data_IF_854684558190
#
_entry.id   IF_854684558190
#
_cell.length_a   1.000
_cell.length_b   1.000
_cell.length_c   1.000
_cell.angle_alpha   90.00
_cell.angle_beta   90.00
_cell.angle_gamma   90.00
#
_symmetry.space_group_name_H-M   'P 1'
#
loop_
_entity.id
_entity.type
_entity.pdbx_description
1 polymer ?
#
# COMPACT_ATOMS: atom_id res chain seq x y z
N UNK A 1 -9.33 -8.60 2.61
CA UNK A 1 -9.61 -9.30 0.44
C UNK A 1 -9.53 -10.38 1.11
N UNK A 2 -8.07 -10.94 1.17
CA UNK A 2 -7.43 -12.57 0.99
C UNK A 2 -8.50 -13.71 1.73
N UNK A 3 -8.42 -14.60 1.73
CA UNK A 3 -9.05 -15.67 2.56
C UNK A 3 -8.53 -15.90 3.73
N UNK A 4 -9.33 -16.05 4.84
CA UNK A 4 -9.08 -16.44 6.64
C UNK A 4 -8.28 -15.30 7.41
N UNK A 5 -7.88 -13.63 6.16
CA UNK A 5 -7.13 -12.95 7.24
C UNK A 5 -7.71 -12.14 8.08
N UNK A 6 -9.43 -12.05 7.93
CA UNK A 6 -9.88 -11.61 9.12
C UNK A 6 -9.54 -12.78 10.47
N UNK A 7 -9.71 -14.06 10.27
CA UNK A 7 -9.59 -14.79 11.21
C UNK A 7 -8.16 -14.65 11.63
N UNK A 8 -6.92 -14.55 10.99
CA UNK A 8 -5.72 -14.49 11.19
C UNK A 8 -5.04 -13.00 12.40
N UNK A 9 -6.36 -12.00 11.64
CA UNK A 9 -5.70 -10.76 12.52
C UNK A 9 -6.83 -10.70 13.54
N UNK A 10 -7.39 -11.15 14.01
CA UNK A 10 -8.36 -11.72 15.28
C UNK A 10 -7.53 -12.58 16.22
N UNK A 11 -6.89 -13.79 15.79
CA UNK A 11 -5.96 -14.71 16.36
C UNK A 11 -4.69 -13.46 16.49
N UNK A 12 -3.91 -12.97 16.27
CA UNK A 12 -2.56 -12.10 16.62
C UNK A 12 -3.29 -11.28 17.54
N UNK A 13 -4.25 -10.63 17.41
CA UNK A 13 -5.31 -9.38 18.36
C UNK A 13 -5.35 -10.16 20.01
N UNK A 14 -6.00 -11.78 19.94
CA UNK A 14 -6.26 -12.31 20.87
C UNK A 14 -5.22 -12.89 21.45
N UNK A 15 -3.80 -12.82 21.28
CA UNK A 15 -2.15 -13.14 21.42
C UNK A 15 -2.14 -11.83 22.25
N UNK A 16 -1.98 -10.86 21.49
CA UNK A 16 -1.01 -9.58 22.11
C UNK A 16 -1.97 -9.26 23.21
N UNK A 17 -3.29 -9.08 23.46
CA UNK A 17 -4.27 -8.96 23.94
C UNK A 17 -4.12 -9.31 25.69
N UNK A 18 -3.83 -11.01 25.09
CA UNK A 18 -3.51 -12.12 26.39
C UNK A 18 -1.99 -11.75 26.92
N UNK A 19 -1.10 -10.49 26.30
CA UNK A 19 0.15 -10.32 26.86
C UNK A 19 -0.09 -9.00 27.11
N UNK A 20 -0.74 -8.50 27.28
CA UNK A 20 -1.62 -7.30 27.87
C UNK A 20 -0.81 -5.96 26.92
N UNK A 21 -0.80 -6.87 25.88
CA UNK A 21 -0.49 -4.99 24.55
C UNK A 21 -1.35 -4.82 24.23
N UNK A 22 -1.74 -3.54 24.03
CA UNK A 22 -2.64 -2.74 23.63
C UNK A 22 -2.67 -2.77 22.13
N UNK A 23 -3.88 -2.94 21.83
CA UNK A 23 -3.89 -3.16 20.21
C UNK A 23 -4.93 -2.43 19.23
N UNK A 24 -5.23 -1.79 18.34
CA UNK A 24 -6.34 -1.33 17.62
C UNK A 24 -6.13 -2.52 16.56
N UNK A 25 -7.75 -2.88 16.62
CA UNK A 25 -7.95 -3.48 15.07
C UNK A 25 -8.45 -2.65 14.39
N UNK A 26 -8.38 -2.89 13.12
CA UNK A 26 -9.15 -2.17 12.25
C UNK A 26 -10.08 -2.99 11.91
N UNK A 27 -11.36 -1.89 11.42
CA UNK A 27 -12.98 -2.31 11.87
C UNK A 27 -13.12 -2.68 10.03
N UNK A 28 -12.29 -2.67 9.34
CA UNK A 28 -12.68 -3.07 7.75
C UNK A 28 -11.20 -3.36 7.53
N UNK A 29 -11.22 -4.19 5.90
CA UNK A 29 -9.91 -4.54 5.37
C UNK A 29 -9.27 -3.02 4.74
N UNK A 30 -8.15 -2.48 5.16
CA UNK A 30 -7.62 -1.35 4.47
C UNK A 30 -6.58 -1.46 3.62
N UNK A 31 -5.83 -0.85 3.10
CA UNK A 31 -4.39 -0.33 2.44
C UNK A 31 -3.29 -0.70 3.66
N UNK A 32 -2.32 -1.28 3.06
CA UNK A 32 -1.40 -1.64 3.61
C UNK A 32 -0.50 0.06 4.35
N UNK A 33 -0.66 1.17 3.20
CA UNK A 33 -0.02 2.37 3.88
C UNK A 33 -1.18 2.60 4.76
N UNK A 34 -2.43 2.52 5.52
CA UNK A 34 -2.90 3.34 6.47
C UNK A 34 -2.79 2.38 7.61
N UNK A 35 -2.35 1.31 7.53
CA UNK A 35 -1.91 0.74 8.79
C UNK A 35 -0.34 1.25 8.92
N UNK A 36 0.81 1.56 8.17
CA UNK A 36 1.63 2.23 8.35
C UNK A 36 1.65 3.74 8.56
N UNK A 37 0.60 4.23 8.38
CA UNK A 37 -0.08 5.86 8.91
C UNK A 37 -0.17 5.78 10.24
N UNK A 38 -1.09 4.66 10.74
CA UNK A 38 -1.79 4.76 12.08
C UNK A 38 -1.02 4.07 12.91
N UNK A 39 0.46 3.72 12.57
CA UNK A 39 1.47 3.32 13.35
C UNK A 39 2.55 4.96 13.95
N UNK A 40 2.18 5.73 12.94
CA UNK A 40 3.19 6.93 13.05
C UNK A 40 2.56 7.79 14.00
N UNK A 41 0.67 8.14 13.24
CA UNK A 41 -0.39 8.70 13.71
C UNK A 41 -0.23 8.68 15.22
N UNK A 42 -0.21 7.32 15.70
CA UNK A 42 -0.89 6.93 17.37
C UNK A 42 0.76 6.71 18.31
N UNK A 43 1.81 7.18 17.07
CA UNK A 43 3.05 6.70 18.14
C UNK A 43 2.83 5.33 18.63
N UNK A 44 2.12 4.43 18.11
CA UNK A 44 2.31 2.88 18.41
C UNK A 44 3.93 2.03 18.49
N UNK A 45 4.17 1.30 18.89
CA UNK A 45 4.90 0.53 18.86
C UNK A 45 5.98 -0.40 17.25
N UNK A 46 4.59 -0.78 17.06
CA UNK A 46 4.62 -1.67 15.67
C UNK A 46 3.29 -1.78 15.33
N UNK A 47 2.82 -2.87 14.03
CA UNK A 47 1.72 -3.35 13.76
C UNK A 47 2.33 -4.47 12.86
N UNK A 48 0.98 -4.88 12.33
CA UNK A 48 0.94 -6.64 11.66
C UNK A 48 -0.06 -5.67 10.70
N UNK A 49 0.38 -6.41 9.92
CA UNK A 49 -0.53 -6.52 8.22
C UNK A 49 -0.81 -7.83 7.88
N UNK A 50 -1.87 -8.48 7.92
CA UNK A 50 -2.30 -9.76 6.68
C UNK A 50 -3.10 -9.38 5.38
N UNK A 51 -1.04 -9.87 4.78
CA UNK A 51 -1.59 -9.76 3.59
C UNK A 51 -0.25 -10.67 2.54
N UNK A 52 -0.77 -11.22 1.53
CA UNK A 52 0.32 -11.79 0.23
C UNK A 52 0.34 -10.52 -0.79
N UNK A 53 0.51 -9.08 -0.83
CA UNK A 53 0.17 -8.17 -1.59
C UNK A 53 -0.40 -8.24 -3.14
N UNK A 54 0.19 -9.10 -3.74
CA UNK A 54 -0.06 -9.23 -5.24
C UNK A 54 0.43 -10.69 -5.40
N UNK A 55 0.41 -11.38 -4.28
CA UNK A 55 1.00 -12.86 -5.11
C UNK A 55 -0.20 -13.49 -5.29
N UNK A 56 -0.67 -14.77 -5.86
CA UNK A 56 -2.04 -15.63 -6.29
C UNK A 56 -2.80 -15.98 -4.80
N UNK A 57 -4.11 -15.74 -5.51
CA UNK A 57 -5.00 -16.03 -4.02
C UNK A 57 -4.93 -16.98 -3.11
N UNK A 58 -4.40 -17.97 -3.33
CA UNK A 58 -3.96 -19.00 -2.35
C UNK A 58 -3.14 -18.74 -1.56
N UNK A 59 -1.99 -17.89 -1.40
CA UNK A 59 -1.47 -17.22 -0.21
C UNK A 59 -2.14 -16.23 0.20
N UNK A 60 -1.47 -16.20 1.73
CA UNK A 60 -1.61 -15.04 2.55
C UNK A 60 -0.45 -14.47 3.69
N UNK A 61 -0.17 -14.01 3.79
CA UNK A 61 0.99 -13.34 5.00
C UNK A 61 0.59 -12.52 5.77
N UNK A 62 1.86 -12.72 6.35
CA UNK A 62 2.39 -11.37 7.62
C UNK A 62 3.21 -10.55 7.79
N UNK A 63 2.82 -9.29 7.42
CA UNK A 63 3.57 -8.16 7.26
C UNK A 63 4.40 -7.53 8.89
N UNK A 64 5.05 -7.77 9.41
CA UNK A 64 5.45 -6.96 10.59
C UNK A 64 5.68 -5.26 10.30
N UNK A 65 5.40 -4.10 11.17
CA UNK A 65 5.52 -3.07 10.59
C UNK A 65 6.45 -2.34 11.99
N UNK A 66 7.33 -1.15 11.73
CA UNK A 66 8.18 -1.07 13.19
C UNK A 66 7.37 0.33 13.57
N UNK A 67 7.56 1.33 13.99
CA UNK A 67 7.28 2.70 14.90
C UNK A 67 7.21 3.46 14.00
N UNK A 68 8.03 3.44 12.99
CA UNK A 68 8.17 4.14 11.82
C UNK A 68 7.20 4.03 10.50
N UNK A 69 6.24 3.06 10.70
CA UNK A 69 5.23 2.88 9.48
C UNK A 69 5.75 1.70 8.82
N UNK A 70 7.09 1.79 8.41
CA UNK A 70 7.96 0.60 7.27
C UNK A 70 7.86 -1.09 7.92
N UNK A 71 7.83 -1.21 6.67
CA UNK A 71 8.30 -2.70 7.17
C UNK A 71 9.76 -3.18 7.70
N UNK A 72 9.44 -3.92 8.75
CA UNK A 72 10.17 -4.26 9.63
C UNK A 72 11.51 -4.81 8.84
N UNK A 73 13.35 -4.63 9.24
CA UNK A 73 14.22 -4.99 9.17
C UNK A 73 14.37 -6.24 9.24
N UNK A 74 15.09 -6.67 7.80
CA UNK A 74 15.26 -7.78 7.97
C UNK A 74 15.93 -9.04 8.87
N UNK A 75 16.72 -8.68 9.92
CA UNK A 75 17.36 -8.90 10.91
C UNK A 75 16.46 -9.09 12.07
N UNK A 76 14.82 -8.44 11.97
CA UNK A 76 13.48 -8.85 13.24
C UNK A 76 12.91 -10.47 12.76
N UNK A 77 12.57 -9.77 11.43
CA UNK A 77 12.01 -11.41 10.64
C UNK A 77 12.84 -12.24 10.77
N UNK A 78 14.15 -12.31 10.41
CA UNK A 78 14.75 -13.84 10.45
C UNK A 78 14.93 -14.20 11.91
N UNK A 79 15.02 -12.89 13.24
CA UNK A 79 14.78 -13.42 14.93
C UNK A 79 13.67 -14.22 15.05
N UNK A 80 12.54 -13.70 14.74
CA UNK A 80 11.58 -14.21 14.12
C UNK A 80 11.23 -15.43 13.56
N UNK A 81 11.43 -15.79 12.61
CA UNK A 81 11.86 -17.11 11.67
C UNK A 81 12.51 -17.94 12.79
N UNK A 82 13.31 -17.76 13.09
CA UNK A 82 14.48 -18.50 14.17
C UNK A 82 14.16 -19.18 15.16
N UNK A 83 13.36 -18.20 16.19
CA UNK A 83 12.40 -18.27 17.23
C UNK A 83 11.39 -19.29 17.46
N UNK A 84 10.57 -18.93 16.03
CA UNK A 84 9.10 -19.92 15.44
C UNK A 84 10.44 -21.64 15.12
N UNK A 85 11.12 -21.59 14.58
CA UNK A 85 12.29 -22.78 14.24
C UNK A 85 12.96 -23.90 14.94
N UNK A 86 13.12 -22.86 16.13
CA UNK A 86 13.51 -23.34 17.63
C UNK A 86 12.07 -24.07 18.69
N UNK A 87 11.30 -23.07 18.58
CA UNK A 87 10.43 -23.44 19.21
C UNK A 87 9.55 -25.01 18.75
N UNK A 88 9.15 -25.19 17.42
CA UNK A 88 8.53 -26.11 16.30
C UNK A 88 9.21 -26.52 15.35
N UNK A 89 10.52 -26.94 15.52
CA UNK A 89 11.77 -27.78 14.67
C UNK A 89 10.67 -28.06 13.66
N UNK A 90 9.93 -28.63 13.80
CA UNK A 90 8.98 -29.92 13.02
C UNK A 90 7.81 -29.01 12.08
N UNK A 91 7.43 -28.50 12.00
CA UNK A 91 5.99 -27.28 11.87
C UNK A 91 4.88 -27.84 12.34
N UNK A 92 4.42 -29.06 14.02
CA UNK A 92 3.87 -29.85 13.76
C UNK A 92 2.86 -29.29 15.29
N UNK A 93 3.58 -28.34 16.07
CA UNK A 93 3.03 -27.18 16.76
C UNK A 93 1.75 -26.52 16.41
N UNK A 94 1.19 -27.01 15.97
CA UNK A 94 -0.49 -26.39 15.59
C UNK A 94 -1.17 -26.26 16.55
N UNK A 95 -0.62 -25.20 17.66
CA UNK A 95 -1.64 -24.48 18.78
C UNK A 95 -1.89 -24.01 18.07
N UNK A 96 -4.00 -24.21 17.12
CA UNK A 96 -4.99 -24.23 16.63
C UNK A 96 -5.52 -23.68 18.18
N UNK A 97 -5.45 -22.11 18.18
CA UNK A 97 -6.47 -21.54 19.57
C UNK A 97 -7.90 -22.01 18.37
N UNK A 98 -8.19 -22.88 18.99
CA UNK A 98 -10.13 -23.38 18.61
C UNK A 98 -10.83 -21.94 18.63
N UNK A 99 -11.68 -22.23 18.19
CA UNK A 99 -13.37 -21.32 18.55
C UNK A 99 -13.22 -21.17 19.93
N UNK A 100 -13.59 -22.74 20.89
CA UNK A 100 -12.90 -23.11 22.10
C UNK A 100 -12.26 -22.27 23.27
N UNK A 101 -10.87 -22.10 23.00
CA UNK A 101 -10.20 -21.44 23.26
C UNK A 101 -10.43 -19.82 23.36
N UNK A 102 -10.75 -18.84 22.14
CA UNK A 102 -11.40 -18.00 22.09
C UNK A 102 -12.69 -17.39 23.07
N UNK A 103 -13.14 -18.60 23.44
CA UNK A 103 -14.45 -18.21 24.46
C UNK A 103 -13.69 -18.07 25.66
N UNK A 104 -12.76 -18.89 26.09
CA UNK A 104 -11.79 -19.27 27.41
C UNK A 104 -11.05 -17.65 28.09
N UNK A 105 -11.22 -16.78 26.54
CA UNK A 105 -10.62 -15.44 27.18
C UNK A 105 -10.96 -14.44 27.65
N UNK A 106 -10.34 -13.62 28.93
CA UNK A 106 -10.92 -12.45 29.80
C UNK A 106 -10.86 -11.68 28.47
N UNK A 107 -12.28 -10.66 29.21
CA UNK A 107 -12.54 -9.16 28.57
C UNK A 107 -11.53 -8.81 27.92
N UNK A 108 -11.71 -8.12 26.58
CA UNK A 108 -10.01 -7.30 25.73
C UNK A 108 -10.28 -6.20 26.36
N UNK A 109 -10.02 -5.54 27.81
CA UNK A 109 -9.94 -4.39 27.88
C UNK A 109 -9.16 -3.55 26.57
N UNK A 110 -8.19 -4.05 26.69
CA UNK A 110 -6.86 -3.44 25.75
C UNK A 110 -7.04 -3.70 24.50
N UNK A 111 -8.49 -4.14 23.53
CA UNK A 111 -8.44 -4.35 22.45
C UNK A 111 -9.48 -3.09 22.26
N UNK A 112 -9.25 -1.98 20.40
CA UNK A 112 -10.04 -1.31 20.21
C UNK A 112 -10.00 -0.85 19.00
N UNK A 113 -11.50 -1.44 18.52
CA UNK A 113 -11.72 -1.88 17.37
C UNK A 113 -11.80 -0.28 16.44
N UNK A 114 -11.33 0.08 15.52
CA UNK A 114 -11.28 1.14 14.70
C UNK A 114 -11.61 1.91 13.31
N UNK A 115 -11.29 2.84 12.87
CA UNK A 115 -11.03 2.92 11.34
C UNK A 115 -9.90 3.14 11.26
N UNK A 116 -8.84 2.56 10.44
CA UNK A 116 -7.92 2.91 10.14
C UNK A 116 -7.72 3.23 8.32
N UNK A 117 -8.64 3.66 7.89
CA UNK A 117 -9.11 4.23 6.31
C UNK A 117 -9.16 5.79 6.65
N UNK A 118 -10.08 6.09 7.86
CA UNK A 118 -10.44 7.50 7.92
C UNK A 118 -9.27 8.11 7.84
N UNK A 119 -8.51 8.03 8.87
CA UNK A 119 -6.76 9.18 9.30
C UNK A 119 -6.26 9.05 8.27
N UNK A 120 -6.17 7.75 7.22
CA UNK A 120 -5.77 7.65 6.21
C UNK A 120 -5.93 8.41 5.38
N UNK A 121 -7.45 9.04 4.83
CA UNK A 121 -7.59 9.76 3.87
C UNK A 121 -7.54 11.05 4.38
N UNK A 122 -7.74 11.14 5.68
CA UNK A 122 -7.14 13.16 5.70
C UNK A 122 -5.73 12.99 5.67
N UNK A 123 -4.74 11.92 6.22
CA UNK A 123 -3.21 12.56 4.95
C UNK A 123 -3.01 12.64 3.85
N UNK A 124 -3.99 11.86 3.10
CA UNK A 124 -3.75 11.49 1.95
C UNK A 124 -4.49 13.00 1.12
N UNK A 125 -5.39 13.66 1.93
CA UNK A 125 -5.78 14.92 1.52
C UNK A 125 -5.18 15.83 2.18
N UNK A 126 -3.95 15.93 2.83
CA UNK A 126 -2.90 16.74 3.05
C UNK A 126 -1.61 16.93 2.30
N UNK A 127 -1.86 15.55 1.81
CA UNK A 127 -0.69 14.77 1.04
C UNK A 127 -0.78 15.82 -0.63
N UNK A 128 -2.16 15.25 -0.86
CA UNK A 128 -2.44 15.83 -2.43
C UNK A 128 -3.34 17.45 -2.43
N UNK A 129 -3.06 17.67 -3.51
CA UNK A 129 -3.98 19.04 -3.95
C UNK A 129 -5.33 18.58 -4.46
N UNK A 130 -6.03 18.07 -3.88
CA UNK A 130 -7.48 17.80 -4.01
C UNK A 130 -8.52 18.98 -4.61
N UNK A 131 -7.95 20.30 -3.99
CA UNK A 131 -8.57 21.05 -4.63
C UNK A 131 -8.33 21.72 -5.77
N UNK A 132 -6.84 21.61 -6.38
CA UNK A 132 -6.51 22.21 -7.38
C UNK A 132 -6.66 20.93 -9.15
N UNK A 133 -6.46 19.81 -8.42
CA UNK A 133 -7.01 18.98 -9.21
C UNK A 133 -8.91 18.81 -9.38
N UNK A 134 -9.35 19.27 -8.19
CA UNK A 134 -11.27 19.56 -9.02
C UNK A 134 -11.05 20.72 -9.69
N UNK A 135 -10.47 21.59 -9.82
CA UNK A 135 -10.59 22.57 -10.88
C UNK A 135 -11.21 22.43 -12.44
N UNK A 136 -10.86 21.26 -12.85
CA UNK A 136 -11.34 20.73 -14.09
C UNK A 136 -12.02 19.36 -13.68
N UNK A 137 -12.57 19.39 -14.73
CA UNK A 137 -13.76 17.94 -14.70
C UNK A 137 -13.31 16.70 -15.31
N UNK A 138 -12.89 15.48 -14.32
CA UNK A 138 -11.95 14.37 -14.37
C UNK A 138 -12.94 13.19 -14.36
N UNK A 139 -12.90 12.53 -15.48
CA UNK A 139 -13.36 11.16 -15.97
C UNK A 139 -12.21 9.65 -15.27
N UNK A 140 -12.37 9.36 -13.80
CA UNK A 140 -11.45 8.43 -13.78
C UNK A 140 -11.93 7.14 -13.35
N UNK A 141 -11.31 6.09 -13.75
CA UNK A 141 -11.78 4.91 -13.82
C UNK A 141 -10.60 4.32 -12.99
N UNK A 142 -10.94 3.77 -12.15
CA UNK A 142 -10.46 3.21 -10.87
C UNK A 142 -10.27 1.12 -10.98
N UNK A 143 -9.36 0.94 -11.23
CA UNK A 143 -9.36 -1.00 -10.87
C UNK A 143 -9.12 -1.35 -9.69
N UNK A 144 -9.95 -1.75 -8.54
CA UNK A 144 -9.37 -2.11 -7.52
C UNK A 144 -8.90 -3.20 -7.20
N UNK A 145 -8.43 -4.39 -8.57
CA UNK A 145 -8.15 -5.72 -8.02
C UNK A 145 -8.95 -6.83 -7.35
N UNK A 146 -10.13 -6.34 -6.93
CA UNK A 146 -11.32 -7.10 -5.71
C UNK A 146 -9.84 -6.53 -4.52
N UNK A 147 -8.76 -5.72 -4.42
CA UNK A 147 -7.76 -5.67 -3.04
C UNK A 147 -8.58 -4.29 -2.67
N UNK A 148 -7.60 -4.30 -1.52
CA UNK A 148 -7.60 -3.41 -0.36
C UNK A 148 -7.91 -1.93 -0.52
N UNK A 149 -7.67 -1.43 -1.89
CA UNK A 149 -8.00 -0.05 -2.39
C UNK A 149 -9.70 0.40 -2.89
N UNK A 150 -10.47 -0.85 -2.76
CA UNK A 150 -11.50 -0.50 -2.76
C UNK A 150 -12.29 0.49 -1.95
N UNK A 151 -12.91 1.52 -2.82
CA UNK A 151 -13.51 2.56 -1.91
C UNK A 151 -12.67 3.74 -1.54
N UNK A 152 -11.21 3.73 -1.59
CA UNK A 152 -10.31 4.55 -1.13
C UNK A 152 -10.42 5.76 -2.15
N UNK A 153 -10.34 5.96 -3.07
CA UNK A 153 -10.29 7.26 -4.19
C UNK A 153 -11.90 7.91 -3.87
N UNK A 154 -12.85 6.92 -3.99
CA UNK A 154 -14.07 7.37 -4.08
C UNK A 154 -14.27 8.31 -2.45
N UNK A 155 -13.86 7.93 -1.80
CA UNK A 155 -13.96 8.71 -0.18
C UNK A 155 -12.91 9.66 -0.24
N UNK A 156 -11.70 10.08 -0.88
CA UNK A 156 -10.93 10.97 -0.77
C UNK A 156 -11.28 11.85 -1.29
N UNK A 157 -11.95 11.53 -2.64
CA UNK A 157 -12.19 12.88 -3.23
C UNK A 157 -13.96 13.58 -3.21
N UNK A 158 -14.58 12.46 -2.14
CA UNK A 158 -15.59 13.01 -1.26
C UNK A 158 -15.58 13.60 -0.56
N UNK A 159 -14.57 13.43 0.48
CA UNK A 159 -13.71 14.08 1.22
C UNK A 159 -12.99 15.20 1.22
N UNK A 160 -13.05 15.69 -0.28
CA UNK A 160 -11.88 16.85 -0.66
C UNK A 160 -13.37 17.63 -1.01
N UNK A 161 -14.06 17.69 -1.01
CA UNK A 161 -15.48 18.34 -2.15
C UNK A 161 -15.21 18.71 -3.50
N UNK A 162 -14.60 17.62 -4.47
CA UNK A 162 -13.90 17.47 -5.18
C UNK A 162 -15.14 17.11 -6.35
N UNK A 163 -16.24 18.04 -6.44
CA UNK A 163 -17.69 17.53 -7.25
C UNK A 163 -17.38 17.47 -8.49
N UNK A 164 -16.49 18.24 -9.30
CA UNK A 164 -15.79 17.99 -10.48
C UNK A 164 -15.26 16.51 -10.95
N UNK A 165 -14.83 15.86 -9.68
CA UNK A 165 -14.61 14.56 -10.20
C UNK A 165 -15.31 13.32 -10.39
N UNK A 166 -15.23 12.70 -11.34
CA UNK A 166 -16.05 11.50 -11.34
C UNK A 166 -15.36 10.16 -10.99
N UNK A 167 -15.66 9.52 -9.93
CA UNK A 167 -14.89 8.19 -10.33
C UNK A 167 -15.74 7.21 -10.42
N UNK A 168 -15.44 5.89 -11.04
CA UNK A 168 -15.82 4.99 -11.10
C UNK A 168 -14.97 3.97 -10.87
N UNK A 169 -15.27 3.08 -10.12
CA UNK A 169 -14.31 1.91 -9.49
C UNK A 169 -14.89 0.47 -10.17
N UNK A 170 -14.27 -0.21 -10.73
CA UNK A 170 -14.50 -2.00 -10.94
C UNK A 170 -13.29 -2.66 -10.16
N UNK A 171 -13.91 -4.43 -10.19
CA UNK A 171 -13.23 -4.57 -9.43
C UNK A 171 -13.26 -4.33 -7.69
N UNK A 172 -14.12 -3.67 -7.54
CA UNK A 172 -14.18 -3.14 -5.85
C UNK A 172 -14.66 -4.26 -4.79
N UNK A 173 -15.52 -5.13 -5.49
CA UNK A 173 -16.03 -5.81 -3.98
C UNK A 173 -15.18 -6.52 -4.11
N UNK A 174 -15.06 -7.24 -2.87
CA UNK A 174 -14.44 -8.48 -1.89
C UNK A 174 -14.60 -9.73 -2.43
N UNK A 175 -13.80 -10.48 -3.90
CA UNK A 175 -13.38 -11.42 -4.11
C UNK A 175 -12.06 -12.65 -3.67
N UNK A 176 -12.32 -13.45 -3.14
CA UNK A 176 -11.08 -13.98 -2.45
C UNK A 176 -9.80 -15.15 -3.45
N UNK A 177 -10.17 -15.09 -4.67
CA UNK A 177 -9.82 -15.40 -5.60
C UNK A 177 -9.41 -14.28 -6.58
N UNK A 178 -9.61 -13.17 -6.44
CA UNK A 178 -9.06 -12.05 -7.00
C UNK A 178 -9.61 -11.82 -8.45
N UNK A 179 -11.08 -12.36 -8.68
CA UNK A 179 -10.94 -12.86 -10.19
C UNK A 179 -10.85 -14.03 -10.73
N UNK A 180 -9.97 -14.41 -10.30
CA UNK A 180 -8.67 -15.12 -11.21
C UNK A 180 -7.68 -15.48 -12.03
N UNK A 181 -7.28 -13.45 -11.06
CA UNK A 181 -6.18 -13.62 -11.62
C UNK A 181 -5.22 -12.88 -10.56
N UNK A 182 -3.93 -12.79 -10.54
CA UNK A 182 -3.24 -12.14 -10.01
C UNK A 182 -3.19 -10.29 -9.45
N UNK A 183 -3.88 -10.25 -8.02
CA UNK A 183 -3.96 -8.81 -8.10
C UNK A 183 -2.76 -7.89 -8.25
N UNK A 184 -1.90 -7.72 -9.26
CA UNK A 184 -0.88 -7.23 -9.95
C UNK A 184 -1.04 -5.81 -10.57
N UNK A 185 -0.93 -4.70 -10.82
CA UNK A 185 -1.02 -3.94 -11.86
C UNK A 185 0.03 -3.96 -13.16
N UNK A 186 -0.10 -5.06 -13.58
CA UNK A 186 0.59 -5.11 -15.01
C UNK A 186 -0.86 -5.55 -15.91
N UNK A 187 -0.25 -5.17 -17.18
CA UNK A 187 -1.02 -5.24 -18.61
C UNK A 187 -2.02 -6.40 -18.76
N UNK A 188 -1.55 -7.42 -18.41
CA UNK A 188 -2.23 -8.62 -18.83
C UNK A 188 -3.03 -8.94 -18.27
N UNK A 189 -3.20 -8.15 -16.51
CA UNK A 189 -4.13 -8.81 -15.29
C UNK A 189 -5.49 -7.68 -15.31
N UNK A 190 -5.13 -6.68 -16.51
CA UNK A 190 -5.81 -5.64 -16.34
C UNK A 190 -6.98 -5.35 -18.14
N UNK A 191 -6.70 -6.15 -18.38
CA UNK A 191 -7.32 -6.22 -20.49
C UNK A 191 -8.39 -5.98 -19.97
N UNK A 192 -9.58 -6.00 -19.40
CA UNK A 192 -11.14 -5.88 -18.99
C UNK A 192 -11.05 -4.03 -18.69
N UNK A 193 -10.40 -3.71 -18.28
CA UNK A 193 -9.82 -2.21 -17.75
C UNK A 193 -9.33 -1.35 -19.34
N UNK A 194 -8.55 -2.42 -19.89
CA UNK A 194 -7.70 -1.46 -20.77
C UNK A 194 -9.06 -1.66 -21.98
N UNK A 195 -10.40 -2.78 -22.41
CA UNK A 195 -11.32 -2.39 -23.63
C UNK A 195 -12.05 -1.37 -23.18
N UNK A 196 -12.67 -1.44 -21.62
CA UNK A 196 -13.14 -0.31 -21.46
C UNK A 196 -12.92 0.92 -21.68
N UNK A 197 -11.83 0.88 -21.17
CA UNK A 197 -11.16 2.74 -21.31
C UNK A 197 -11.15 2.74 -22.75
N UNK A 198 -11.19 1.69 -23.93
CA UNK A 198 -10.77 2.05 -25.51
C UNK A 198 -12.44 2.33 -26.18
N UNK A 199 -13.41 1.56 -25.07
CA UNK A 199 -14.86 1.91 -25.55
C UNK A 199 -15.39 3.46 -24.94
N UNK A 200 -15.29 3.57 -23.28
CA UNK A 200 -15.70 4.59 -22.98
C UNK A 200 -14.82 5.73 -22.53
N UNK A 201 -15.09 6.78 -22.27
CA UNK A 201 -14.49 8.21 -22.35
C UNK A 201 -14.27 7.95 -20.63
N UNK A 202 -12.59 7.68 -20.62
CA UNK A 202 -12.19 8.28 -19.19
C UNK A 202 -10.69 9.23 -19.38
N UNK A 203 -10.61 9.93 -18.77
CA UNK A 203 -9.23 11.15 -18.60
C UNK A 203 -8.56 10.42 -17.90
N UNK A 204 -8.26 9.25 -17.20
CA UNK A 204 -7.11 8.89 -16.47
C UNK A 204 -7.67 7.15 -15.83
N UNK A 205 -6.82 6.43 -16.33
CA UNK A 205 -7.17 5.20 -15.34
C UNK A 205 -6.07 4.73 -14.39
N UNK A 206 -6.18 4.24 -12.93
CA UNK A 206 -5.42 4.12 -12.04
C UNK A 206 -5.63 2.79 -11.81
N UNK A 207 -4.77 1.81 -11.22
CA UNK A 207 -4.46 0.69 -10.57
C UNK A 207 -4.25 0.30 -9.23
N UNK A 208 -4.75 -0.38 -8.79
CA UNK A 208 -4.38 -0.40 -7.34
C UNK A 208 -3.51 -2.63 -7.10
N UNK A 209 -2.65 -2.55 -6.35
CA UNK A 209 -2.68 -3.73 -6.46
C UNK A 209 -3.43 -4.56 -5.10
N UNK A 210 -3.17 -5.90 -5.06
CA UNK A 210 -4.28 -6.51 -3.71
C UNK A 210 -4.50 -5.70 -1.87
N UNK A 211 -3.18 -5.22 -1.38
CA UNK A 211 -2.99 -4.10 -0.72
C UNK A 211 -2.66 -2.87 -1.11
N UNK A 212 -3.04 -2.27 -2.21
CA UNK A 212 -2.90 -0.97 -2.35
C UNK A 212 -1.99 -0.46 -2.14
N UNK A 213 -0.29 -0.69 -1.54
CA UNK A 213 0.80 -0.41 -1.93
C UNK A 213 1.51 -0.03 -3.24
N UNK A 214 0.83 -0.57 -4.01
CA UNK A 214 1.62 -0.40 -5.45
C UNK A 214 0.41 -0.01 -6.67
N UNK A 215 0.92 1.16 -7.55
CA UNK A 215 0.23 1.81 -8.69
C UNK A 215 0.19 0.92 -9.87
N UNK A 216 -0.59 1.18 -10.95
CA UNK A 216 -0.32 1.22 -12.42
C UNK A 216 -1.44 2.20 -12.84
N UNK A 217 -1.13 2.67 -13.90
CA UNK A 217 -1.92 3.89 -14.75
C UNK A 217 -2.34 3.55 -15.96
N UNK A 218 -3.10 3.80 -16.70
CA UNK A 218 -3.80 3.78 -18.20
C UNK A 218 -3.90 5.14 -18.68
N UNK A 219 -3.59 5.79 -19.64
CA UNK A 219 -4.00 6.89 -20.59
C UNK A 219 -5.26 6.50 -21.31
N UNK A 220 -5.92 7.76 -21.29
CA UNK A 220 -7.11 7.56 -22.64
C UNK A 220 -6.94 6.98 -23.91
N UNK A 221 -8.15 5.97 -23.90
CA UNK A 221 -7.99 4.65 -25.07
C UNK A 221 -7.73 3.49 -24.51
N UNK A 222 -6.84 3.59 -22.97
CA UNK A 222 -6.85 2.23 -22.72
C UNK A 222 -5.36 1.98 -22.87
N UNK A 223 -4.10 2.80 -23.12
CA UNK A 223 -2.89 2.50 -23.04
C UNK A 223 -2.35 2.00 -22.07
N UNK A 224 -1.70 1.62 -21.74
CA UNK A 224 -1.14 1.29 -20.10
C UNK A 224 0.07 2.06 -20.01
N UNK A 225 0.64 2.70 -18.90
CA UNK A 225 1.55 3.51 -18.67
C UNK A 225 2.51 2.46 -17.45
N UNK A 226 3.69 2.14 -18.10
CA UNK A 226 4.26 1.43 -16.92
C UNK A 226 4.60 1.79 -15.49
N UNK A 227 5.07 1.27 -14.73
CA UNK A 227 5.47 1.92 -13.55
C UNK A 227 6.57 2.66 -13.30
N UNK A 228 7.28 2.37 -14.78
CA UNK A 228 8.80 3.02 -14.87
C UNK A 228 8.21 4.51 -15.70
N UNK A 229 7.42 4.47 -16.59
CA UNK A 229 7.41 5.87 -16.74
C UNK A 229 5.89 6.69 -15.70
N UNK A 230 4.98 6.06 -14.78
CA UNK A 230 4.91 6.51 -13.59
C UNK A 230 6.08 7.18 -12.52
N UNK A 231 7.29 6.69 -12.33
CA UNK A 231 8.23 6.97 -11.60
C UNK A 231 8.72 8.32 -12.48
N UNK A 232 9.02 8.01 -13.49
CA UNK A 232 9.56 9.57 -14.54
C UNK A 232 8.35 10.72 -14.34
N UNK A 233 7.05 9.93 -14.56
CA UNK A 233 5.88 11.58 -14.63
C UNK A 233 5.90 12.12 -13.19
N UNK A 234 6.37 11.13 -11.98
CA UNK A 234 5.91 11.54 -10.46
C UNK A 234 7.27 12.27 -10.44
N UNK A 235 8.57 11.96 -10.85
CA UNK A 235 9.59 13.09 -10.40
C UNK A 235 9.70 14.17 -11.34
N UNK A 236 9.72 14.17 -12.71
CA UNK A 236 9.09 15.48 -13.41
C UNK A 236 8.02 16.53 -12.56
N UNK A 237 7.29 15.98 -12.51
CA UNK A 237 5.87 16.81 -11.40
C UNK A 237 7.14 17.21 -9.95
N UNK A 238 7.25 16.51 -9.28
CA UNK A 238 7.69 17.24 -8.01
C UNK A 238 9.06 18.11 -8.55
N UNK A 239 10.05 17.87 -9.50
CA UNK A 239 11.12 18.94 -9.65
C UNK A 239 10.36 19.96 -10.69
N UNK A 240 10.04 19.89 -11.29
CA UNK A 240 9.37 20.97 -12.30
C UNK A 240 8.17 21.67 -11.62
N UNK A 241 6.97 21.02 -11.53
CA UNK A 241 5.87 21.81 -11.33
C UNK A 241 5.98 22.21 -9.73
N UNK A 242 6.10 21.30 -8.85
CA UNK A 242 6.24 21.85 -7.51
C UNK A 242 7.51 22.17 -7.27
N UNK A 243 8.51 22.29 -8.18
CA UNK A 243 9.62 23.05 -7.81
C UNK A 243 11.04 22.39 -6.39
N UNK A 244 10.41 21.02 -5.92
CA UNK A 244 11.27 20.64 -5.00
C UNK A 244 12.41 20.36 -5.60
N UNK A 245 13.54 20.01 -4.47
CA UNK A 245 14.47 19.41 -4.95
C UNK A 245 14.84 18.80 -3.53
N UNK A 246 15.91 17.67 -3.77
CA UNK A 246 16.44 16.53 -3.08
C UNK A 246 16.43 15.40 -4.10
N UNK A 247 16.91 14.06 -2.76
CA UNK A 247 17.85 12.96 -3.51
C UNK A 247 16.48 12.33 -4.20
N UNK A 248 17.20 11.40 -5.16
CA UNK A 248 15.84 10.56 -5.77
C UNK A 248 16.73 9.03 -5.24
N UNK A 249 15.68 8.23 -5.04
CA UNK A 249 16.13 7.17 -4.82
C UNK A 249 15.83 5.99 -4.98
N UNK A 250 16.36 4.80 -6.49
CA UNK A 250 15.52 3.86 -7.24
C UNK A 250 16.20 3.00 -7.07
N UNK A 251 15.55 1.70 -7.19
CA UNK A 251 16.36 0.10 -7.57
C UNK A 251 17.19 0.27 -8.86
N UNK A 252 17.87 -1.27 -8.77
CA UNK A 252 18.75 -0.42 -9.87
C UNK A 252 18.33 -0.99 -11.62
N UNK A 253 17.07 -1.57 -11.17
CA UNK A 253 16.38 -2.17 -12.38
C UNK A 253 15.28 -1.37 -13.09
N UNK A 254 15.56 0.08 -12.55
CA UNK A 254 14.38 1.37 -12.74
C UNK A 254 15.09 2.02 -13.61
N UNK A 255 14.32 2.48 -14.68
CA UNK A 255 14.30 3.12 -16.51
C UNK A 255 15.82 3.84 -15.70
N UNK A 256 16.59 4.12 -17.09
CA UNK A 256 17.78 5.61 -17.21
C UNK A 256 16.97 6.72 -17.46
N UNK A 257 15.83 6.83 -17.68
CA UNK A 257 15.27 7.97 -18.11
C UNK A 257 15.09 8.67 -16.39
N UNK A 258 15.05 8.11 -15.40
CA UNK A 258 15.05 8.52 -14.19
C UNK A 258 16.42 9.50 -13.91
N UNK A 259 17.46 8.78 -14.09
CA UNK A 259 18.71 9.09 -14.01
C UNK A 259 18.96 10.19 -14.81
N UNK A 260 18.67 10.22 -16.03
CA UNK A 260 18.76 11.82 -17.15
C UNK A 260 17.82 12.64 -16.48
N UNK A 261 17.18 12.57 -16.03
CA UNK A 261 16.04 13.93 -15.18
C UNK A 261 16.58 13.86 -14.20
N UNK A 262 17.22 13.02 -13.42
CA UNK A 262 17.63 13.38 -12.03
C UNK A 262 18.90 14.67 -12.08
N UNK A 263 19.90 14.57 -13.08
CA UNK A 263 20.86 15.14 -13.78
C UNK A 263 20.42 16.34 -14.31
N UNK A 264 19.26 16.18 -15.15
CA UNK A 264 18.79 17.59 -15.34
C UNK A 264 18.09 18.52 -14.83
N UNK A 265 17.66 17.96 -13.60
CA UNK A 265 17.28 18.62 -12.57
C UNK A 265 18.20 19.34 -11.47
N UNK A 266 19.22 18.82 -11.34
CA UNK A 266 20.24 18.68 -10.52
C UNK A 266 19.70 17.85 -9.16
N UNK A 267 19.28 16.62 -9.23
CA UNK A 267 18.85 16.00 -7.93
C UNK A 267 19.95 14.40 -7.96
N UNK A 268 20.34 14.77 -6.44
CA UNK A 268 21.28 13.90 -6.62
C UNK A 268 20.67 12.20 -6.29
N UNK A 269 21.03 11.52 -6.89
CA UNK A 269 20.35 10.17 -7.27
C UNK A 269 21.47 8.75 -6.66
N UNK A 270 20.37 7.96 -5.75
CA UNK A 270 21.13 6.67 -5.39
C UNK A 270 20.18 5.75 -6.20
N UNK A 271 21.07 4.65 -6.23
CA UNK A 271 20.42 3.12 -6.92
C UNK A 271 21.02 1.97 -5.60
N UNK A 272 19.83 1.43 -5.53
CA UNK A 272 19.44 0.62 -4.78
C UNK A 272 19.74 -1.29 -4.83
N UNK A 273 20.35 -2.38 -4.21
CA UNK A 273 19.32 -3.16 -4.88
C UNK A 273 17.56 -3.46 -4.76
N UNK A 274 16.97 -4.25 -5.27
CA UNK A 274 15.68 -4.24 -5.23
C UNK A 274 15.25 -4.77 -4.25
N UNK A 275 14.25 -4.16 -3.78
CA UNK A 275 13.65 -4.82 -2.11
C UNK A 275 13.56 -2.78 -1.97
N UNK A 276 12.00 -3.21 -1.44
CA UNK A 276 11.51 -1.50 -0.38
C UNK A 276 12.28 -0.88 0.69
N UNK A 277 12.92 -2.08 0.98
CA UNK A 277 13.79 -2.01 2.06
C UNK A 277 14.92 -1.46 2.45
N UNK A 278 15.54 -1.65 1.01
CA UNK A 278 16.62 -0.97 0.92
C UNK A 278 16.61 1.11 0.44
N UNK A 279 14.97 1.04 -0.06
CA UNK A 279 14.69 2.49 -0.22
C UNK A 279 14.45 2.87 1.28
N UNK A 280 13.14 2.50 1.98
CA UNK A 280 12.94 2.91 3.05
C UNK A 280 13.87 3.95 3.64
N UNK A 281 15.02 3.58 4.28
CA UNK A 281 15.98 3.98 5.09
C UNK A 281 16.24 5.64 4.23
N UNK A 282 16.07 5.55 3.30
CA UNK A 282 16.41 6.90 2.56
C UNK A 282 15.02 7.70 2.65
N UNK A 283 13.69 6.72 2.39
CA UNK A 283 12.64 8.10 2.92
C UNK A 283 12.40 8.81 4.19
N UNK A 284 13.51 8.45 5.15
CA UNK A 284 13.42 8.66 6.45
C UNK A 284 14.28 10.06 6.55
N UNK A 285 14.97 10.55 5.88
CA UNK A 285 16.00 11.51 5.45
C UNK A 285 15.08 12.39 5.25
N UNK A 286 15.57 13.66 5.37
CA UNK A 286 14.69 14.79 5.30
C UNK A 286 15.29 15.49 3.99
N UNK A 287 16.53 15.08 2.98
CA UNK A 287 16.90 15.59 2.32
C UNK A 287 16.01 14.60 0.65
N UNK A 288 15.72 13.45 1.32
CA UNK A 288 15.30 12.56 0.07
C UNK A 288 13.56 12.80 -0.74
N UNK A 289 13.78 12.96 -1.97
CA UNK A 289 12.83 13.38 -2.83
C UNK A 289 11.73 12.65 -2.87
N UNK A 290 11.83 11.73 -3.50
CA UNK A 290 11.16 10.69 -3.74
C UNK A 290 12.16 8.92 -3.82
N UNK A 291 11.38 8.03 -3.23
CA UNK A 291 11.88 6.48 -3.46
C UNK A 291 10.74 5.67 -4.40
N UNK A 292 11.60 4.92 -5.36
CA UNK A 292 11.03 4.02 -5.79
C UNK A 292 11.40 2.73 -6.57
N UNK A 293 10.62 1.57 -6.64
CA UNK A 293 10.51 0.22 -7.13
C UNK A 293 10.13 0.21 -8.34
N UNK A 294 10.69 -0.31 -9.54
CA UNK A 294 9.88 -1.04 -10.72
C UNK A 294 8.25 -1.60 -10.65
N UNK A 295 8.38 -2.01 -9.23
CA UNK A 295 7.23 -3.01 -8.93
C UNK A 295 5.92 -1.87 -8.68
N UNK A 296 6.03 -0.74 -8.98
CA UNK A 296 5.00 0.29 -8.43
C UNK A 296 4.82 1.11 -7.01
N UNK A 297 5.91 0.37 -6.06
CA UNK A 297 5.93 0.65 -4.90
C UNK A 297 6.63 2.08 -5.41
N UNK A 298 6.35 3.58 -4.81
CA UNK A 298 6.39 5.01 -4.64
C UNK A 298 6.14 5.37 -3.63
N UNK A 299 7.03 6.11 -2.75
CA UNK A 299 7.04 6.91 -1.42
C UNK A 299 7.86 8.67 -1.71
N UNK A 300 7.59 9.46 -1.36
CA UNK A 300 7.90 10.88 -1.63
C UNK A 300 7.94 11.77 -0.24
N UNK A 301 8.84 12.81 0.29
CA UNK A 301 8.49 13.12 0.91
C UNK A 301 7.57 13.82 1.79
N UNK A 302 7.83 13.57 3.28
CA UNK A 302 6.86 14.22 3.77
C UNK A 302 5.13 13.01 4.33
N UNK A 303 5.73 11.55 3.11
CA UNK A 303 4.84 10.79 3.38
C UNK A 303 5.24 9.54 4.54
N UNK A 304 5.15 8.35 4.68
CA UNK A 304 5.23 7.07 5.31
C UNK A 304 6.08 6.33 4.55
N UNK A 305 7.54 5.64 4.73
CA UNK A 305 8.11 5.32 3.89
C UNK A 305 7.84 3.67 3.58
N UNK A 306 6.81 3.72 2.99
CA UNK A 306 5.78 2.44 2.29
C UNK A 306 5.81 2.43 1.20
#
# INVERSE_FOLDING_TARGET
HRDKSEIFADQVTDLLAANDIRVWLSDTACPTPAVSSFIVDQGAFGGVMITASHNPAIFNGFKIKDSLGKSADPEVTQWVERYIDTQDPHGLSRHSVTKADHAALPPRPTVVTTSLVTPYLQRLKRAADIEMIARQPLKILVNCLYGSGSGVMTKLFSLGGAHGIQITEMNAHRDITFGGINPEPLAYNVRDMQQRMASEHFDLGLIFDGDADRIGAMVPGGEFLSTQDIYVLLLWHLTKNKRWQGRVVKSFNITDRVDRLALVTGCPLVTTPIGFKHIAPYLLKADTLIGGEESGGFAMRGYIPE
#
